data_IF_355221286294
#
_entry.id   IF_355221286294
#
_cell.length_a   1.000
_cell.length_b   1.000
_cell.length_c   1.000
_cell.angle_alpha   90.00
_cell.angle_beta   90.00
_cell.angle_gamma   90.00
#
_symmetry.space_group_name_H-M   'P 1'
#
loop_
_entity.id
_entity.type
_entity.pdbx_description
1 polymer ?
#
# COMPACT_ATOMS: atom_id res chain seq x y z
N UNK A 1 -26.57 2.07 28.32
CA UNK A 1 -24.75 0.99 27.85
C UNK A 1 -25.38 -0.12 27.22
N UNK A 2 -24.29 -0.48 26.56
CA UNK A 2 -24.80 -1.68 25.69
C UNK A 2 -25.10 -1.32 24.44
N UNK A 3 -24.99 -0.24 23.27
CA UNK A 3 -24.72 -0.03 21.96
C UNK A 3 -23.16 -0.70 21.22
N UNK A 4 -21.99 -0.70 22.02
CA UNK A 4 -20.29 -0.71 21.93
C UNK A 4 -20.14 -2.67 21.65
N UNK A 5 -19.53 -2.85 20.46
CA UNK A 5 -19.02 -3.91 20.48
C UNK A 5 -20.03 -4.97 19.37
N UNK A 6 -20.95 -4.26 18.62
CA UNK A 6 -21.05 -5.44 16.78
C UNK A 6 -20.49 -4.95 16.32
N UNK A 7 -18.90 -4.67 16.41
CA UNK A 7 -17.73 -5.02 15.30
C UNK A 7 -17.65 -6.50 14.74
N UNK A 8 -18.63 -6.82 13.66
CA UNK A 8 -18.36 -8.44 13.28
C UNK A 8 -16.48 -8.16 12.54
N UNK A 9 -16.37 -8.80 13.72
CA UNK A 9 -14.44 -9.27 13.58
C UNK A 9 -14.72 -9.77 11.92
N UNK A 10 -14.35 -9.67 10.96
CA UNK A 10 -13.98 -10.53 9.66
C UNK A 10 -12.77 -11.54 10.30
N UNK A 11 -13.08 -12.20 10.91
CA UNK A 11 -11.84 -13.44 10.85
C UNK A 11 -11.59 -13.67 9.64
N UNK A 12 -10.34 -13.37 9.20
CA UNK A 12 -9.60 -14.20 7.86
C UNK A 12 -10.24 -15.41 8.02
N UNK A 13 -10.76 -15.92 6.98
CA UNK A 13 -11.38 -17.25 6.63
C UNK A 13 -9.84 -18.21 6.24
N UNK A 14 -8.67 -17.55 6.08
CA UNK A 14 -7.71 -17.99 5.43
C UNK A 14 -6.63 -17.15 5.66
N UNK A 15 -5.98 -17.69 6.96
CA UNK A 15 -5.02 -16.74 7.90
C UNK A 15 -3.76 -16.85 7.31
N UNK A 16 -3.70 -17.07 6.05
CA UNK A 16 -1.74 -16.83 5.42
C UNK A 16 -2.25 -16.14 4.48
N UNK A 17 -1.10 -14.74 3.90
CA UNK A 17 -1.15 -14.52 2.90
C UNK A 17 -0.35 -15.31 1.51
N UNK A 18 -1.45 -15.41 0.74
CA UNK A 18 -0.88 -16.26 -0.30
C UNK A 18 0.33 -15.46 -1.13
N UNK A 19 1.74 -15.87 -1.62
CA UNK A 19 2.39 -15.51 -2.81
C UNK A 19 1.69 -16.02 -4.23
N UNK A 20 1.80 -14.49 -4.82
CA UNK A 20 1.53 -14.83 -5.89
C UNK A 20 2.40 -14.06 -6.85
N UNK A 21 1.99 -13.93 -8.20
CA UNK A 21 2.76 -12.95 -9.27
C UNK A 21 2.39 -11.60 -9.78
N UNK A 22 3.07 -10.98 -10.44
CA UNK A 22 2.61 -9.73 -10.95
C UNK A 22 2.31 -10.29 -12.37
N UNK A 23 0.55 -9.78 -12.36
CA UNK A 23 -0.26 -10.70 -13.84
C UNK A 23 -0.03 -9.59 -15.15
N UNK A 24 0.39 -8.67 -15.00
CA UNK A 24 0.34 -7.59 -15.74
C UNK A 24 1.22 -6.32 -15.78
N UNK A 25 0.71 -5.43 -17.00
CA UNK A 25 1.81 -4.19 -16.47
C UNK A 25 1.50 -3.21 -15.69
N UNK A 26 2.90 -2.63 -15.06
CA UNK A 26 2.25 -1.56 -14.34
C UNK A 26 1.65 -0.06 -15.45
N UNK A 27 0.23 -0.02 -14.84
CA UNK A 27 -0.22 0.94 -15.44
C UNK A 27 -0.84 2.47 -14.72
N UNK A 28 -0.88 3.77 -15.06
CA UNK A 28 -1.16 5.07 -14.90
C UNK A 28 -2.75 5.23 -14.59
N UNK A 29 -2.92 5.36 -13.57
CA UNK A 29 -4.34 6.00 -13.33
C UNK A 29 -4.80 6.73 -13.85
N UNK A 30 -6.20 6.84 -14.89
CA UNK A 30 -6.48 8.33 -15.95
C UNK A 30 -6.85 8.96 -15.38
N UNK A 31 -7.60 8.91 -13.99
CA UNK A 31 -8.11 9.98 -13.18
C UNK A 31 -6.93 10.54 -12.23
N UNK A 32 -5.90 9.98 -12.14
CA UNK A 32 -4.60 10.55 -10.86
C UNK A 32 -3.18 10.28 -11.78
N UNK A 33 -2.80 10.91 -12.72
CA UNK A 33 -1.21 10.45 -13.87
C UNK A 33 0.10 9.61 -13.18
N UNK A 34 -0.75 10.61 -11.36
CA UNK A 34 0.76 10.52 -10.87
C UNK A 34 0.62 9.13 -9.89
N UNK A 35 -0.57 8.40 -10.56
CA UNK A 35 -0.67 6.88 -9.25
C UNK A 35 -0.48 5.98 -10.16
N UNK A 36 0.32 5.77 -10.02
CA UNK A 36 1.27 4.43 -10.87
C UNK A 36 0.88 3.24 -9.86
N UNK A 37 0.13 1.59 -10.55
CA UNK A 37 -0.52 0.65 -10.03
C UNK A 37 -0.35 -0.53 -11.26
N UNK A 38 0.03 -1.49 -10.29
CA UNK A 38 0.15 -3.01 -11.13
C UNK A 38 -0.48 -4.10 -10.60
N UNK A 39 -1.21 -5.14 -11.60
CA UNK A 39 -2.13 -6.23 -10.87
C UNK A 39 -0.86 -7.20 -10.36
N UNK A 40 -2.01 -7.95 -9.33
CA UNK A 40 -1.36 -9.32 -8.73
C UNK A 40 -2.21 -10.18 -8.61
N UNK A 41 -1.67 -11.48 -8.28
CA UNK A 41 -2.47 -12.68 -7.79
C UNK A 41 -2.38 -12.88 -6.26
N UNK A 42 -1.64 -12.18 -6.09
CA UNK A 42 -1.32 -12.21 -4.28
C UNK A 42 -2.53 -12.62 -3.73
N UNK A 43 -3.48 -13.23 -3.12
CA UNK A 43 -4.51 -13.44 -2.52
C UNK A 43 -3.81 -12.85 -1.38
N UNK A 44 -4.35 -11.43 -0.56
CA UNK A 44 -4.98 -11.47 0.73
C UNK A 44 -6.61 -11.26 0.74
N UNK A 45 -6.91 -11.68 2.12
CA UNK A 45 -8.35 -11.21 2.95
C UNK A 45 -9.17 -9.63 2.40
N UNK A 46 -10.29 -9.80 2.41
CA UNK A 46 -10.62 -8.56 2.43
C UNK A 46 -10.28 -7.87 3.64
N UNK A 47 -9.94 -6.85 4.14
CA UNK A 47 -8.74 -5.93 4.79
C UNK A 47 -7.54 -5.77 5.13
N UNK A 48 -6.93 -6.80 4.05
CA UNK A 48 -5.46 -6.51 3.64
C UNK A 48 -5.26 -5.01 2.67
N UNK A 49 -5.92 -4.33 2.40
CA UNK A 49 -5.93 -3.18 1.78
C UNK A 49 -4.68 -2.08 3.01
N UNK A 50 -3.53 -1.66 1.92
CA UNK A 50 -2.51 -1.30 2.63
C UNK A 50 -1.63 -1.89 3.38
N UNK A 51 -2.03 -2.97 3.47
CA UNK A 51 -0.48 -4.00 3.42
C UNK A 51 0.86 -4.02 2.31
N UNK A 52 2.02 -4.21 2.61
CA UNK A 52 2.69 -4.22 1.76
C UNK A 52 2.85 -5.69 0.58
N UNK A 53 3.09 -5.03 -0.72
CA UNK A 53 3.47 -6.16 -1.40
C UNK A 53 5.22 -6.48 -1.62
N UNK A 54 5.39 -7.98 -1.10
CA UNK A 54 6.59 -7.64 -0.98
C UNK A 54 7.60 -9.00 -2.14
N UNK A 55 8.49 -8.56 -2.52
CA UNK A 55 9.24 -9.24 -3.85
C UNK A 55 9.69 -10.27 -2.67
N UNK A 56 9.32 -11.28 -2.71
CA UNK A 56 10.16 -12.88 -2.54
C UNK A 56 11.58 -13.04 -2.80
N UNK A 57 12.19 -12.25 -4.02
CA UNK A 57 13.48 -12.78 -4.68
C UNK A 57 14.07 -10.97 -3.90
N UNK A 58 13.64 -10.32 -3.52
CA UNK A 58 14.60 -9.43 -3.13
C UNK A 58 14.53 -8.62 -1.85
N UNK A 59 13.31 -8.69 -1.28
CA UNK A 59 13.02 -8.19 0.66
C UNK A 59 12.29 -7.12 -0.02
N UNK A 60 12.20 -6.10 -1.13
CA UNK A 60 11.17 -4.88 -1.14
C UNK A 60 9.84 -5.19 -1.46
N UNK A 61 9.65 -3.76 -0.55
CA UNK A 61 8.72 -3.49 -1.09
C UNK A 61 8.15 -2.98 -2.64
N UNK A 62 7.37 -3.49 -3.69
CA UNK A 62 7.31 -3.06 -4.81
C UNK A 62 5.70 -2.61 -4.53
N UNK A 63 4.74 -2.39 -4.00
CA UNK A 63 3.91 -1.48 -3.67
C UNK A 63 3.12 -1.57 -2.83
N UNK A 64 2.09 -0.78 -2.32
CA UNK A 64 1.03 -1.37 -1.30
C UNK A 64 -0.52 -1.65 -1.48
N UNK A 65 -0.55 -2.82 -1.66
CA UNK A 65 -2.27 -3.01 -2.09
C UNK A 65 -3.17 -2.47 -1.64
N UNK A 66 -4.21 -2.28 -2.59
CA UNK A 66 -5.01 -0.96 -2.81
C UNK A 66 -6.25 -1.45 -3.01
N UNK A 67 -6.84 -2.34 -3.84
CA UNK A 67 -8.45 -3.24 -4.18
C UNK A 67 -8.25 -4.16 -4.59
N UNK A 68 -9.60 -5.14 -4.94
CA UNK A 68 -9.34 -6.24 -5.34
C UNK A 68 -10.86 -5.78 -6.36
N UNK A 69 -10.75 -6.26 -7.63
CA UNK A 69 -11.84 -6.04 -8.99
C UNK A 69 -11.75 -7.31 -9.89
N UNK A 70 -12.90 -8.05 -9.80
CA UNK A 70 -13.34 -9.16 -10.71
C UNK A 70 -12.00 -9.91 -10.06
N UNK A 71 -11.80 -10.69 -9.09
CA UNK A 71 -10.43 -11.32 -8.66
C UNK A 71 -9.11 -10.97 -9.07
N UNK A 72 -8.78 -9.66 -9.73
CA UNK A 72 -8.13 -8.94 -9.86
C UNK A 72 -7.41 -8.32 -8.87
N UNK A 73 -6.26 -8.30 -7.94
CA UNK A 73 -5.85 -7.52 -7.02
C UNK A 73 -4.63 -6.43 -7.24
N UNK A 74 -5.39 -5.13 -7.27
CA UNK A 74 -4.55 -3.87 -7.51
C UNK A 74 -3.43 -3.57 -6.24
N UNK A 75 -2.05 -3.41 -6.53
CA UNK A 75 -1.27 -2.33 -5.80
C UNK A 75 -0.60 -1.33 -6.05
N UNK A 76 -0.60 -0.35 -5.78
CA UNK A 76 0.20 1.14 -5.91
C UNK A 76 1.26 1.18 -5.67
N UNK A 77 1.84 1.13 -6.85
CA UNK A 77 3.45 0.97 -6.70
C UNK A 77 4.54 2.03 -5.60
N UNK A 78 5.71 1.11 -5.17
CA UNK A 78 6.11 2.47 -4.26
C UNK A 78 6.57 3.46 -4.68
N UNK A 79 6.97 3.83 -6.19
CA UNK A 79 7.13 5.32 -7.26
C UNK A 79 6.49 6.04 -6.32
N UNK A 80 4.52 5.99 -7.09
CA UNK A 80 3.22 6.95 -6.21
C UNK A 80 3.49 6.61 -4.71
N UNK A 81 3.91 5.76 -3.92
CA UNK A 81 3.80 6.08 -2.66
C UNK A 81 4.36 6.29 -2.16
N UNK A 82 5.74 7.00 -2.70
CA UNK A 82 7.36 7.89 -2.47
C UNK A 82 6.74 8.90 -2.73
N UNK A 83 6.22 9.57 -3.69
CA UNK A 83 5.77 10.77 -4.10
C UNK A 83 4.89 11.43 -3.24
N UNK A 84 3.98 10.52 -3.10
CA UNK A 84 2.49 11.08 -2.23
C UNK A 84 2.78 11.30 -0.87
N UNK A 85 4.08 10.37 -0.40
CA UNK A 85 4.18 10.36 0.95
C UNK A 85 5.62 11.77 1.03
N UNK A 86 6.56 12.07 0.07
CA UNK A 86 7.08 13.63 0.12
C UNK A 86 6.05 14.54 0.20
N UNK A 87 4.92 14.49 -0.94
CA UNK A 87 4.24 15.67 -1.01
C UNK A 87 3.47 15.79 0.16
N UNK A 88 3.11 14.88 1.19
CA UNK A 88 1.90 14.75 2.46
C UNK A 88 3.00 15.26 3.55
N UNK A 89 4.06 14.73 3.45
CA UNK A 89 5.25 14.76 4.34
C UNK A 89 5.85 16.27 5.07
N UNK A 90 5.15 17.23 4.13
CA UNK A 90 5.95 18.71 4.04
C UNK A 90 7.86 18.47 3.89
N UNK A 91 8.31 17.44 3.35
CA UNK A 91 9.77 17.49 3.33
C UNK A 91 9.89 18.21 2.32
N UNK A 92 9.55 20.12 3.04
CA UNK A 92 10.21 21.01 2.59
C UNK A 92 11.68 20.74 2.30
N UNK A 93 12.42 21.17 1.49
CA UNK A 93 13.44 20.90 1.18
C UNK A 93 14.09 21.61 2.20
N UNK A 94 14.22 22.59 3.21
CA UNK A 94 14.85 23.29 3.53
C UNK A 94 14.84 23.12 5.32
N UNK A 95 14.66 21.84 5.90
CA UNK A 95 14.83 22.00 6.87
C UNK A 95 16.13 21.50 6.82
N UNK A 96 17.24 22.38 7.28
CA UNK A 96 18.75 21.62 7.43
C UNK A 96 19.31 21.16 8.68
N UNK A 97 19.86 20.27 8.34
CA UNK A 97 20.29 19.09 9.87
C UNK A 97 20.57 20.61 11.21
N UNK A 98 20.58 21.57 10.85
CA UNK A 98 20.68 23.06 12.06
C UNK A 98 19.42 23.30 12.56
N UNK A 99 18.07 22.83 12.32
CA UNK A 99 17.37 23.03 13.05
C UNK A 99 16.73 21.61 13.64
N UNK A 100 16.97 20.62 13.36
CA UNK A 100 16.86 19.15 13.80
C UNK A 100 17.36 19.50 15.38
N UNK A 101 18.76 19.65 15.20
CA UNK A 101 19.67 19.81 16.37
C UNK A 101 18.97 21.16 17.34
N UNK A 102 18.25 21.92 17.28
CA UNK A 102 18.05 22.95 18.11
C UNK A 102 16.42 22.29 18.70
N UNK A 103 15.73 21.52 18.60
CA UNK A 103 14.39 20.63 19.51
C UNK A 103 15.23 19.87 20.26
N UNK A 104 16.55 19.00 20.25
CA UNK A 104 17.01 18.72 21.26
C UNK A 104 17.87 19.40 22.32
#
# INVERSE_FOLDING_TARGET
MDSLLKEKIAIAKYPNAVPGIITGPLRWSASTPMLAQFPHSCYGIDGCSGSPVISHKSGKALGVFSSSENEIHWAIATVSVKDDLRSWLQVDQTVTMKQMIKLL
#
